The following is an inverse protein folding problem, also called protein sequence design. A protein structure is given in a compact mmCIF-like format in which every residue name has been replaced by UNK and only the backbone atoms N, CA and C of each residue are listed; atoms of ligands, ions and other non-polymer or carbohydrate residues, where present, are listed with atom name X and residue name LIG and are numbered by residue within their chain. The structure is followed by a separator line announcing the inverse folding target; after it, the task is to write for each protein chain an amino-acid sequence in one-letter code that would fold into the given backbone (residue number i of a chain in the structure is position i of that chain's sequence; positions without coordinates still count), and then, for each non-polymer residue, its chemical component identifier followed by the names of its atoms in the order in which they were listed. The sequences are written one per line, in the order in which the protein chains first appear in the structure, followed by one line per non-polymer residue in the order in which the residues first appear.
data_IF_917049095842
#
_entry.id   IF_917049095842
#
_cell.length_a   1.000
_cell.length_b   1.000
_cell.length_c   1.000
_cell.angle_alpha   90.00
_cell.angle_beta   90.00
_cell.angle_gamma   90.00
#
_symmetry.space_group_name_H-M   'P 1'
#
loop_
_entity.id
_entity.type
_entity.pdbx_description
1 polymer ?
#
# COMPACT_ATOMS: atom_id res chain seq x y z
N UNK A 1 -27.46 -71.17 30.25
CA UNK A 1 -26.65 -70.17 29.89
C UNK A 1 -27.23 -69.25 28.43
N UNK A 2 -28.03 -68.22 28.95
CA UNK A 2 -28.33 -67.30 27.54
C UNK A 2 -27.61 -66.36 27.39
N UNK A 3 -27.44 -65.37 26.38
CA UNK A 3 -26.62 -64.28 25.93
C UNK A 3 -26.30 -64.29 24.42
N UNK A 4 -27.05 -64.23 23.18
CA UNK A 4 -27.24 -62.41 22.54
C UNK A 4 -25.88 -61.91 22.09
N UNK A 5 -25.66 -61.29 21.11
CA UNK A 5 -26.63 -61.18 20.41
C UNK A 5 -25.40 -60.20 19.27
N UNK A 6 -25.52 -60.21 17.94
CA UNK A 6 -25.32 -59.74 16.76
C UNK A 6 -24.37 -58.54 17.03
N UNK A 7 -23.16 -58.61 15.96
CA UNK A 7 -22.51 -57.22 15.57
C UNK A 7 -21.84 -57.63 14.06
N UNK A 8 -21.68 -57.32 12.62
CA UNK A 8 -21.01 -57.45 11.72
C UNK A 8 -21.07 -56.10 11.17
N UNK A 9 -19.32 -55.85 11.48
CA UNK A 9 -18.52 -54.67 10.85
C UNK A 9 -19.49 -54.34 9.68
N UNK A 10 -20.32 -53.22 9.50
CA UNK A 10 -20.07 -52.51 8.05
C UNK A 10 -19.10 -51.23 8.15
N UNK A 11 -17.90 -51.94 7.70
CA UNK A 11 -17.24 -50.95 7.58
C UNK A 11 -15.65 -51.35 5.81
N UNK A 12 -16.45 -52.13 5.00
CA UNK A 12 -16.06 -52.60 3.21
C UNK A 12 -16.65 -51.85 2.36
N UNK A 13 -17.03 -51.00 2.83
CA UNK A 13 -17.86 -50.29 0.92
C UNK A 13 -16.66 -49.06 0.38
N UNK A 14 -15.98 -49.28 -0.58
CA UNK A 14 -15.78 -48.44 -0.96
C UNK A 14 -16.16 -48.01 -1.67
N UNK A 15 -16.21 -46.11 -0.80
CA UNK A 15 -16.26 -44.86 -0.57
C UNK A 15 -16.41 -44.70 -2.26
N UNK A 16 -17.46 -43.49 -2.95
CA UNK A 16 -16.84 -43.15 -4.52
C UNK A 16 -15.90 -42.31 -4.44
N UNK A 17 -15.35 -43.06 -5.25
CA UNK A 17 -13.68 -42.48 -5.84
C UNK A 17 -14.66 -40.90 -6.39
N UNK A 18 -13.76 -39.91 -5.32
CA UNK A 18 -13.14 -38.62 -4.87
C UNK A 18 -12.79 -38.19 -6.55
N UNK A 19 -13.39 -37.69 -7.05
CA UNK A 19 -13.11 -37.22 -8.83
C UNK A 19 -12.50 -35.81 -8.53
N UNK A 20 -11.32 -35.91 -9.02
CA UNK A 20 -10.25 -34.63 -8.61
C UNK A 20 -11.00 -33.41 -8.81
N UNK A 21 -11.10 -32.55 -7.85
CA UNK A 21 -11.69 -30.85 -8.18
C UNK A 21 -10.63 -30.31 -9.13
N UNK A 22 -10.82 -31.30 -10.33
CA UNK A 22 -10.43 -29.93 -11.12
C UNK A 22 -10.89 -28.21 -11.05
N UNK A 23 -9.70 -27.47 -10.49
CA UNK A 23 -10.20 -26.34 -10.06
C UNK A 23 -10.63 -25.14 -11.14
N UNK A 24 -11.85 -25.57 -10.99
CA UNK A 24 -12.97 -24.22 -11.61
C UNK A 24 -12.21 -23.24 -11.69
N UNK A 25 -12.28 -22.60 -12.79
CA UNK A 25 -11.00 -21.33 -13.38
C UNK A 25 -12.06 -20.23 -12.94
N UNK A 26 -12.40 -19.96 -11.60
CA UNK A 26 -12.89 -18.77 -11.07
C UNK A 26 -12.86 -17.67 -12.17
N UNK A 27 -13.74 -17.21 -12.22
CA UNK A 27 -13.98 -16.07 -13.44
C UNK A 27 -13.77 -14.65 -12.28
N UNK A 28 -13.52 -14.73 -11.51
CA UNK A 28 -13.13 -13.59 -10.35
C UNK A 28 -12.11 -14.20 -9.32
N UNK A 29 -11.37 -12.83 -9.13
CA UNK A 29 -10.01 -13.01 -7.58
C UNK A 29 -10.67 -13.94 -6.59
N UNK A 30 -10.43 -15.30 -6.34
CA UNK A 30 -10.53 -16.35 -4.79
C UNK A 30 -10.09 -15.16 -3.91
N UNK A 31 -10.99 -15.24 -2.92
CA UNK A 31 -10.78 -14.93 -1.33
C UNK A 31 -8.89 -14.17 -1.18
N UNK A 32 -8.71 -13.51 -1.25
CA UNK A 32 -7.05 -13.29 -0.42
C UNK A 32 -7.19 -11.73 0.33
N UNK A 33 -6.18 -12.22 1.49
CA UNK A 33 -5.87 -10.96 2.13
C UNK A 33 -4.65 -9.98 1.51
N UNK A 34 -3.97 -9.49 1.74
CA UNK A 34 -2.41 -8.42 1.63
C UNK A 34 -2.55 -8.71 0.21
N UNK A 35 -3.54 -8.44 -0.56
CA UNK A 35 -3.01 -8.05 -1.91
C UNK A 35 -3.24 -6.39 -2.28
N UNK A 36 -2.05 -6.35 -3.78
CA UNK A 36 -2.41 -4.65 -3.74
C UNK A 36 -3.57 -4.66 -5.26
N UNK A 37 -4.27 -3.67 -4.59
CA UNK A 37 -5.27 -3.23 -5.71
C UNK A 37 -4.59 -1.61 -6.61
N UNK A 38 -4.56 -1.19 -7.68
CA UNK A 38 -4.35 -0.28 -8.57
C UNK A 38 -5.13 0.21 -9.52
N UNK A 39 -5.75 1.67 -9.61
CA UNK A 39 -6.49 1.42 -10.65
C UNK A 39 -5.79 2.95 -11.54
N UNK A 40 -5.80 2.96 -12.97
CA UNK A 40 -5.68 3.90 -13.74
C UNK A 40 -6.50 4.73 -14.47
N UNK A 41 -8.10 4.61 -13.65
CA UNK A 41 -8.79 5.36 -13.71
C UNK A 41 -9.94 4.89 -14.55
N UNK A 42 -9.78 3.93 -15.50
CA UNK A 42 -10.78 3.36 -16.01
C UNK A 42 -10.98 1.31 -15.54
N UNK A 43 -9.33 1.02 -15.79
CA UNK A 43 -9.69 -0.51 -15.25
C UNK A 43 -8.75 -0.73 -13.60
N UNK A 44 -9.83 -1.66 -13.14
CA UNK A 44 -8.80 -1.61 -11.62
C UNK A 44 -8.22 -3.23 -11.67
N UNK A 45 -6.94 -2.94 -11.51
CA UNK A 45 -5.78 -4.22 -11.30
C UNK A 45 -5.82 -4.84 -9.91
N UNK A 46 -5.80 -6.29 -9.63
CA UNK A 46 -5.84 -6.99 -8.43
C UNK A 46 -4.68 -8.04 -8.27
N UNK A 47 -3.84 -8.14 -7.70
CA UNK A 47 -2.44 -9.27 -7.85
C UNK A 47 -2.26 -9.62 -6.35
N UNK A 48 -1.81 -10.63 -6.14
CA UNK A 48 -1.14 -11.01 -4.80
C UNK A 48 -2.01 -12.90 -4.60
N UNK A 49 -0.84 -13.60 -4.82
CA UNK A 49 -1.39 -14.72 -4.88
C UNK A 49 -1.54 -15.21 -6.39
N UNK A 50 -0.61 -15.78 -7.06
CA UNK A 50 -0.28 -16.78 -8.19
C UNK A 50 -1.00 -16.16 -9.46
N UNK A 51 -2.32 -15.22 -9.57
CA UNK A 51 -3.16 -14.78 -10.19
C UNK A 51 -3.53 -13.10 -10.21
N UNK A 52 -3.09 -12.53 -11.97
CA UNK A 52 -3.48 -11.50 -11.82
C UNK A 52 -5.42 -11.28 -12.46
N UNK A 53 -6.04 -10.06 -11.85
CA UNK A 53 -6.87 -9.60 -12.40
C UNK A 53 -7.09 -8.07 -12.54
N UNK A 54 -8.15 -7.60 -14.05
CA UNK A 54 -8.29 -6.66 -13.98
C UNK A 54 -10.30 -6.30 -14.23
N UNK A 55 -10.42 -5.29 -14.00
CA UNK A 55 -11.86 -5.05 -13.69
C UNK A 55 -12.03 -3.43 -14.78
N UNK A 56 -12.90 -3.67 -15.60
CA UNK A 56 -13.09 -2.90 -15.92
C UNK A 56 -14.04 -1.28 -15.87
N UNK A 57 -13.76 -0.70 -14.65
CA UNK A 57 -14.71 -0.10 -13.81
C UNK A 57 -15.77 1.25 -14.74
N UNK A 58 -15.18 1.57 -15.55
CA UNK A 58 -16.10 2.55 -16.76
C UNK A 58 -17.15 1.56 -17.34
N UNK A 59 -17.59 0.41 -17.23
CA UNK A 59 -18.20 -0.08 -17.94
C UNK A 59 -19.32 0.15 -18.83
N UNK A 60 -19.85 0.27 -19.88
CA UNK A 60 -20.96 1.14 -20.38
C UNK A 60 -22.27 0.49 -20.27
N UNK A 61 -22.07 -0.58 -20.05
CA UNK A 61 -23.64 -1.49 -19.83
C UNK A 61 -23.42 -1.75 -17.89
N UNK A 62 -23.17 -1.02 -17.17
CA UNK A 62 -22.75 -0.87 -15.95
C UNK A 62 -22.86 -2.64 -15.08
N UNK A 63 -21.96 -3.76 -16.03
CA UNK A 63 -21.85 -4.67 -15.19
C UNK A 63 -20.41 -4.56 -15.06
N UNK A 64 -20.40 -5.17 -13.78
CA UNK A 64 -18.86 -4.97 -13.23
C UNK A 64 -18.17 -6.82 -13.72
N UNK A 65 -17.68 -6.86 -14.86
CA UNK A 65 -16.97 -8.59 -14.76
C UNK A 65 -15.65 -8.33 -15.02
N UNK A 66 -14.84 -9.63 -13.80
CA UNK A 66 -13.19 -9.58 -14.06
C UNK A 66 -12.64 -9.89 -14.73
N UNK A 67 -11.88 -9.81 -15.82
CA UNK A 67 -11.05 -10.49 -16.73
C UNK A 67 -9.97 -10.75 -15.84
N UNK A 68 -9.23 -12.17 -16.08
CA UNK A 68 -7.45 -12.74 -15.55
C UNK A 68 -6.86 -12.20 -17.41
N UNK A 69 -5.82 -11.81 -16.65
CA UNK A 69 -4.95 -11.05 -17.28
C UNK A 69 -3.62 -12.28 -17.47
N UNK A 70 -3.30 -13.08 -18.91
CA UNK A 70 -2.58 -13.45 -18.33
C UNK A 70 -0.78 -12.69 -19.22
N UNK A 71 0.28 -12.83 -18.29
CA UNK A 71 1.27 -11.76 -18.12
C UNK A 71 2.12 -12.92 -19.00
N UNK A 72 2.43 -11.63 -19.70
CA UNK A 72 3.70 -12.35 -20.70
C UNK A 72 5.59 -12.12 -20.00
N UNK A 73 6.21 -13.32 -19.36
CA UNK A 73 7.33 -13.01 -18.75
C UNK A 73 7.06 -14.01 -17.31
N UNK A 74 8.12 -14.08 -16.66
CA UNK A 74 8.05 -14.78 -15.48
C UNK A 74 7.14 -14.23 -14.46
N UNK A 75 6.36 -14.56 -14.26
CA UNK A 75 5.25 -14.02 -13.03
C UNK A 75 6.37 -13.70 -11.77
N UNK A 76 5.86 -12.37 -11.04
CA UNK A 76 6.83 -12.28 -9.24
C UNK A 76 6.10 -13.77 -9.07
N UNK A 77 7.28 -14.22 -7.92
CA UNK A 77 6.83 -14.53 -6.61
C UNK A 77 6.13 -14.30 -5.91
N UNK A 78 4.51 -15.55 -5.44
CA UNK A 78 3.49 -15.40 -4.61
C UNK A 78 4.17 -14.41 -3.19
N UNK A 79 3.98 -12.85 -3.06
CA UNK A 79 4.68 -12.74 -2.07
C UNK A 79 3.29 -11.69 -1.52
N UNK A 80 3.40 -11.60 -0.33
CA UNK A 80 2.44 -10.84 1.00
C UNK A 80 2.83 -9.51 0.79
N UNK A 81 1.69 -8.98 0.95
CA UNK A 81 1.85 -7.15 1.25
C UNK A 81 3.01 -5.94 1.01
N UNK A 82 2.43 -6.22 -1.08
CA UNK A 82 3.25 -5.68 -1.62
C UNK A 82 2.94 -4.03 -2.30
N UNK A 83 3.94 -3.50 -2.66
CA UNK A 83 3.88 -1.97 -2.74
C UNK A 83 3.38 -2.16 -4.26
N UNK A 84 2.98 -0.82 -4.81
CA UNK A 84 2.68 -0.89 -6.07
C UNK A 84 2.71 0.78 -6.55
N UNK A 85 2.96 1.34 -7.98
CA UNK A 85 2.13 2.53 -8.36
C UNK A 85 1.98 2.40 -9.88
N UNK A 86 1.55 3.62 -10.07
CA UNK A 86 0.82 3.98 -11.27
C UNK A 86 1.33 4.99 -12.02
N UNK A 87 2.06 4.95 -12.99
CA UNK A 87 2.38 6.58 -13.64
C UNK A 87 1.74 6.89 -15.56
N UNK A 88 1.28 7.74 -15.67
CA UNK A 88 0.37 8.23 -16.97
C UNK A 88 0.47 6.37 -17.80
N UNK A 89 -0.61 5.95 -17.17
CA UNK A 89 -0.72 4.63 -17.70
C UNK A 89 0.61 3.67 -18.57
N UNK A 90 1.44 3.62 -17.27
CA UNK A 90 2.66 2.73 -17.56
C UNK A 90 2.98 2.35 -16.14
N UNK A 91 2.73 1.40 -15.80
CA UNK A 91 2.63 0.43 -14.61
C UNK A 91 4.17 0.38 -14.24
N UNK A 92 4.74 1.32 -12.93
CA UNK A 92 6.47 1.39 -12.37
C UNK A 92 6.58 0.43 -11.50
N UNK A 93 7.05 -0.59 -11.42
CA UNK A 93 7.59 -1.74 -10.34
C UNK A 93 8.70 -1.60 -10.09
N UNK A 94 9.30 -1.39 -8.47
CA UNK A 94 10.34 -2.37 -8.23
C UNK A 94 10.26 -2.80 -6.38
N UNK A 95 8.90 -2.70 -5.95
CA UNK A 95 8.79 -3.61 -5.15
C UNK A 95 7.68 -4.22 -5.03
N UNK A 96 7.55 -5.31 -5.75
CA UNK A 96 6.31 -6.11 -6.02
C UNK A 96 5.01 -6.32 -7.03
N UNK A 97 4.81 -5.68 -8.50
CA UNK A 97 3.90 -5.45 -8.73
C UNK A 97 3.20 -6.14 -10.17
N UNK A 98 3.16 -5.71 -11.30
CA UNK A 98 3.10 -5.57 -13.02
C UNK A 98 2.85 -4.17 -13.10
N UNK A 99 3.26 -3.83 -14.40
CA UNK A 99 2.98 -4.28 -16.13
C UNK A 99 4.40 -4.26 -16.52
N UNK A 100 4.41 -5.50 -17.56
CA UNK A 100 5.27 -5.44 -18.45
C UNK A 100 6.67 -5.87 -18.10
N UNK A 101 6.84 -7.22 -17.95
CA UNK A 101 7.92 -8.00 -17.35
C UNK A 101 8.97 -7.68 -18.44
N UNK A 102 10.28 -6.87 -17.79
CA UNK A 102 11.94 -6.70 -18.54
C UNK A 102 12.37 -6.24 -16.93
N UNK A 103 13.45 -7.08 -16.74
CA UNK A 103 14.01 -6.32 -15.47
C UNK A 103 14.22 -5.28 -15.29
N UNK A 104 13.87 -4.41 -14.82
CA UNK A 104 14.29 -2.79 -15.07
C UNK A 104 15.57 -3.05 -13.87
N UNK A 105 16.70 -2.95 -14.83
CA UNK A 105 18.03 -2.37 -14.19
C UNK A 105 17.84 -0.70 -13.60
N UNK A 106 17.63 -0.82 -12.28
CA UNK A 106 17.96 0.76 -12.25
C UNK A 106 19.47 1.10 -11.59
N UNK A 107 19.98 2.52 -11.68
CA UNK A 107 20.70 3.30 -11.51
C UNK A 107 20.60 3.53 -9.95
N UNK A 108 22.32 3.60 -9.08
CA UNK A 108 21.92 3.66 -7.60
C UNK A 108 21.74 3.15 -6.46
N UNK A 109 21.83 3.24 -5.45
CA UNK A 109 21.20 2.23 -3.86
C UNK A 109 19.86 2.32 -4.33
N UNK A 110 18.88 1.52 -3.79
CA UNK A 110 18.28 0.91 -3.47
C UNK A 110 17.21 0.78 -2.27
N UNK A 111 16.14 0.42 -1.28
CA UNK A 111 15.73 0.53 -0.60
C UNK A 111 15.98 -1.09 -0.11
N UNK A 112 16.64 -1.94 0.75
CA UNK A 112 16.49 -3.24 0.64
C UNK A 112 15.21 -3.72 0.64
N UNK A 113 14.98 -5.20 0.06
CA UNK A 113 13.71 -6.18 -0.02
C UNK A 113 12.64 -5.79 1.38
N UNK A 114 11.36 -5.58 1.22
CA UNK A 114 10.92 -5.46 2.75
C UNK A 114 9.09 -5.94 2.18
N UNK A 115 8.89 -5.90 2.99
CA UNK A 115 7.10 -6.16 3.27
C UNK A 115 6.33 -5.75 4.41
N UNK A 116 5.35 -5.43 3.92
CA UNK A 116 4.23 -4.44 5.14
C UNK A 116 4.42 -2.93 5.06
N UNK A 117 5.44 -2.41 4.08
CA UNK A 117 5.63 -1.13 3.45
C UNK A 117 4.24 -0.05 2.99
N UNK A 118 4.05 0.71 3.35
CA UNK A 118 3.00 1.62 2.43
C UNK A 118 3.80 1.85 1.29
N UNK A 119 3.09 3.02 0.31
CA UNK A 119 3.20 3.44 -1.09
C UNK A 119 2.56 4.36 -1.73
N UNK A 120 2.63 5.02 -2.45
CA UNK A 120 2.08 6.30 -3.02
C UNK A 120 2.78 7.11 -4.09
N UNK A 121 2.08 7.45 -5.19
CA UNK A 121 2.77 8.32 -6.23
C UNK A 121 2.32 9.31 -6.63
N UNK A 122 3.34 10.27 -6.21
CA UNK A 122 3.40 11.92 -6.28
C UNK A 122 4.52 12.22 -7.57
N UNK A 123 3.31 13.03 -8.26
CA UNK A 123 3.49 12.93 -9.70
C UNK A 123 4.73 12.17 -10.33
N UNK A 124 5.61 12.47 -10.96
CA UNK A 124 6.76 11.50 -11.29
C UNK A 124 7.84 10.88 -10.32
N UNK A 125 7.35 10.78 -8.94
CA UNK A 125 8.41 10.25 -8.04
C UNK A 125 7.04 8.82 -6.82
N UNK A 126 7.75 7.91 -7.23
CA UNK A 126 7.25 6.95 -6.48
C UNK A 126 7.15 6.73 -5.41
N UNK A 127 7.01 6.78 -4.06
CA UNK A 127 7.33 7.03 -2.72
C UNK A 127 7.06 5.81 -1.78
N UNK A 128 8.03 5.37 -0.93
CA UNK A 128 8.34 4.15 0.20
C UNK A 128 8.51 4.98 1.13
N UNK A 129 7.73 3.79 2.21
CA UNK A 129 8.25 4.58 3.28
C UNK A 129 7.70 3.29 4.31
N UNK A 130 8.84 2.82 5.61
CA UNK A 130 8.69 1.77 6.51
C UNK A 130 8.88 0.49 6.32
N UNK A 131 8.12 -0.31 6.63
CA UNK A 131 7.94 -2.15 6.25
C UNK A 131 8.81 -2.45 7.42
N UNK A 132 9.51 -4.16 7.02
CA UNK A 132 10.02 -4.99 8.03
C UNK A 132 11.12 -5.27 6.83
N UNK A 133 12.46 -6.08 7.20
CA UNK A 133 12.96 -6.61 6.26
C UNK A 133 12.83 -8.36 6.82
N UNK A 134 13.55 -9.19 5.63
CA UNK A 134 13.96 -10.66 6.42
C UNK A 134 15.36 -10.12 7.27
N UNK A 135 15.61 -10.00 8.11
CA UNK A 135 16.53 -10.57 8.79
C UNK A 135 17.31 -11.78 8.68
N UNK A 136 18.23 -12.04 8.14
CA UNK A 136 18.94 -13.31 7.76
C UNK A 136 18.96 -14.18 8.85
N UNK A 137 18.56 -15.34 8.98
CA UNK A 137 18.73 -16.52 10.16
C UNK A 137 20.38 -16.47 11.09
N UNK A 138 21.15 -15.98 10.83
CA UNK A 138 22.40 -16.20 10.94
C UNK A 138 22.42 -14.91 12.11
N UNK A 139 21.79 -14.12 12.23
CA UNK A 139 22.05 -13.00 13.73
C UNK A 139 21.10 -13.15 14.84
N UNK A 140 20.78 -14.58 14.98
CA UNK A 140 20.00 -15.26 16.16
C UNK A 140 21.34 -15.52 17.32
N UNK A 141 21.09 -13.91 18.12
CA UNK A 141 21.45 -14.79 19.46
C UNK A 141 20.10 -15.05 20.41
N UNK A 142 19.85 -16.26 20.96
CA UNK A 142 18.61 -16.92 21.65
C UNK A 142 17.27 -17.26 20.80
N UNK A 143 17.30 -17.24 19.30
CA UNK A 143 16.07 -17.69 18.83
C UNK A 143 14.88 -16.63 18.64
N UNK A 144 15.22 -15.65 18.95
CA UNK A 144 14.28 -14.38 18.56
C UNK A 144 14.75 -13.78 17.30
N UNK A 145 13.57 -13.93 16.58
CA UNK A 145 13.45 -13.13 15.08
C UNK A 145 13.55 -11.96 15.41
N UNK A 146 14.48 -11.19 15.09
CA UNK A 146 14.45 -9.68 15.17
C UNK A 146 13.98 -8.92 13.88
N UNK A 147 12.57 -8.83 13.74
CA UNK A 147 11.92 -7.82 13.08
C UNK A 147 12.13 -6.77 13.21
N UNK A 148 13.10 -6.10 12.45
CA UNK A 148 13.96 -5.04 12.59
C UNK A 148 12.95 -4.19 11.50
N UNK A 149 11.61 -3.28 12.63
CA UNK A 149 10.69 -2.30 11.57
C UNK A 149 11.63 -1.13 11.14
N UNK A 150 11.78 -0.74 10.12
CA UNK A 150 12.55 0.58 9.65
C UNK A 150 11.61 1.47 9.38
N UNK A 151 11.72 2.49 9.36
CA UNK A 151 11.41 4.16 9.54
C UNK A 151 12.22 4.81 8.36
N UNK A 152 12.64 4.21 7.35
CA UNK A 152 13.50 4.91 6.05
C UNK A 152 12.42 5.02 5.44
N UNK A 153 12.32 6.07 4.40
CA UNK A 153 11.85 6.55 3.35
C UNK A 153 12.54 6.42 1.87
N UNK A 154 11.96 6.43 0.40
CA UNK A 154 12.72 6.29 -0.62
C UNK A 154 11.81 6.79 -1.42
N UNK A 155 12.29 7.84 -2.56
CA UNK A 155 11.39 7.98 -3.47
C UNK A 155 11.99 7.18 -4.96
N UNK A 156 11.10 6.90 -6.14
CA UNK A 156 11.70 6.22 -7.31
C UNK A 156 11.77 7.48 -8.00
N UNK A 157 12.35 8.07 -9.35
CA UNK A 157 12.57 9.14 -9.80
C UNK A 157 11.91 7.96 -11.31
N UNK A 158 10.61 8.21 -11.15
CA UNK A 158 10.40 7.35 -13.00
C UNK A 158 10.74 7.31 -13.80
N UNK A 159 11.12 8.87 -14.34
CA UNK A 159 11.70 9.31 -15.91
C UNK A 159 13.27 9.03 -15.45
N UNK A 160 13.93 8.60 -14.91
CA UNK A 160 15.12 8.78 -14.41
C UNK A 160 15.79 7.02 -13.95
N UNK A 161 14.80 6.70 -13.64
CA UNK A 161 14.81 5.24 -13.32
C UNK A 161 15.80 5.14 -12.09
N UNK A 162 15.67 6.04 -11.35
CA UNK A 162 16.18 6.12 -10.40
C UNK A 162 15.80 5.82 -8.66
N UNK A 163 16.33 5.30 -7.48
CA UNK A 163 16.14 5.78 -6.14
C UNK A 163 17.05 6.33 -5.58
N UNK A 164 16.17 7.81 -4.53
CA UNK A 164 17.12 8.77 -3.91
C UNK A 164 16.58 8.22 -2.57
N UNK A 165 17.01 8.11 -1.54
CA UNK A 165 16.62 8.20 -0.26
C UNK A 165 16.14 9.20 0.08
N UNK A 166 14.89 9.51 0.58
CA UNK A 166 14.14 10.80 1.08
C UNK A 166 14.91 10.81 2.91
N UNK A 167 15.26 12.06 2.81
CA UNK A 167 15.16 12.83 4.39
C UNK A 167 13.83 12.98 4.86
N UNK A 168 13.80 12.83 6.37
CA UNK A 168 12.59 13.34 6.78
C UNK A 168 12.46 13.06 8.52
N UNK A 169 11.86 14.03 9.15
CA UNK A 169 11.95 14.01 10.69
C UNK A 169 11.39 13.04 11.57
N UNK A 170 10.98 11.55 10.69
CA UNK A 170 10.17 10.71 11.51
C UNK A 170 11.26 9.26 11.28
N UNK A 171 12.16 9.97 11.49
CA UNK A 171 13.15 8.68 11.49
C UNK A 171 13.15 7.79 12.86
N UNK A 172 12.61 8.24 14.02
CA UNK A 172 12.48 7.17 14.97
C UNK A 172 10.86 7.14 15.31
N UNK A 173 10.28 7.12 13.93
CA UNK A 173 8.74 6.63 13.99
C UNK A 173 8.44 5.48 12.73
N UNK A 174 9.18 4.41 13.02
CA UNK A 174 9.08 3.05 12.18
C UNK A 174 8.17 2.68 11.94
N UNK A 175 7.42 2.26 10.66
CA UNK A 175 5.83 1.61 10.42
C UNK A 175 5.82 0.59 9.69
N UNK A 176 4.68 -0.37 10.16
CA UNK A 176 4.63 -1.39 9.20
C UNK A 176 3.01 -1.81 9.67
N UNK A 177 2.16 -2.09 8.42
CA UNK A 177 1.15 -2.25 8.01
C UNK A 177 0.16 -1.10 8.05
N UNK A 178 1.08 -0.06 7.42
CA UNK A 178 0.39 1.77 7.84
C UNK A 178 -0.36 1.75 6.21
N UNK A 179 -1.06 2.71 6.03
CA UNK A 179 -1.45 3.37 5.04
C UNK A 179 -1.07 4.47 4.58
N UNK A 180 -1.05 4.52 3.26
CA UNK A 180 0.22 5.75 2.65
C UNK A 180 -0.88 6.34 1.65
N UNK A 181 -1.50 7.38 1.49
CA UNK A 181 -2.31 8.14 -0.05
C UNK A 181 -1.46 9.51 -0.15
N UNK A 182 -1.40 9.96 -1.41
CA UNK A 182 -1.24 11.10 -2.11
C UNK A 182 -1.79 12.12 -1.56
N UNK A 183 -1.40 13.36 -1.51
CA UNK A 183 -2.23 14.53 -1.43
C UNK A 183 -2.13 15.14 -2.72
N UNK A 184 -3.19 16.45 -3.04
CA UNK A 184 -2.81 17.19 -4.31
C UNK A 184 -1.72 18.10 -4.62
N UNK A 185 -1.13 18.06 -2.91
CA UNK A 185 0.11 19.56 -2.39
C UNK A 185 0.74 18.82 -3.22
N UNK A 186 1.32 17.35 -3.49
CA UNK A 186 2.23 16.54 -3.64
C UNK A 186 3.51 16.10 -2.38
N UNK A 187 2.38 16.39 -1.22
CA UNK A 187 2.60 15.01 -0.19
C UNK A 187 2.08 13.46 0.17
N UNK A 188 2.70 12.72 1.18
CA UNK A 188 2.21 11.45 1.02
C UNK A 188 1.95 11.79 2.75
N UNK A 189 0.23 11.07 2.84
CA UNK A 189 -0.05 10.85 4.43
C UNK A 189 -0.05 9.71 4.67
N UNK A 190 0.83 9.47 5.57
CA UNK A 190 1.04 7.98 6.02
C UNK A 190 -0.34 7.84 7.57
N UNK A 191 -0.77 7.07 7.72
CA UNK A 191 -2.03 6.89 8.89
C UNK A 191 -1.75 5.43 9.14
N UNK A 192 -1.53 5.70 10.60
CA UNK A 192 -1.65 4.43 11.46
C UNK A 192 -0.56 3.41 11.21
N UNK A 193 -1.14 2.03 11.74
CA UNK A 193 -0.15 0.68 11.40
C UNK A 193 1.09 0.68 12.91
N UNK A 194 1.99 -0.26 12.62
CA UNK A 194 2.46 -0.70 14.02
C UNK A 194 3.82 -0.44 13.89
N UNK A 195 4.40 0.07 14.76
CA UNK A 195 5.90 1.06 15.35
C UNK A 195 6.66 -0.36 15.81
N UNK A 196 6.70 -1.34 15.91
CA UNK A 196 7.29 -2.45 16.51
C UNK A 196 6.89 -3.55 16.13
N UNK A 197 7.31 -5.21 16.58
CA UNK A 197 7.02 -6.33 15.96
C UNK A 197 5.66 -6.43 16.43
N UNK A 198 4.62 -6.72 15.13
CA UNK A 198 2.94 -6.65 15.30
C UNK A 198 3.09 -8.57 15.55
N UNK A 199 4.07 -9.51 15.57
CA UNK A 199 3.96 -10.97 16.09
C UNK A 199 3.80 -11.13 17.06
N UNK A 200 4.38 -10.00 17.96
CA UNK A 200 4.27 -10.55 19.91
C UNK A 200 2.92 -9.68 19.80
N UNK A 201 2.21 -10.09 19.84
CA UNK A 201 0.61 -9.15 20.01
C UNK A 201 0.51 -8.54 21.74
N UNK A 202 1.13 -9.06 22.46
CA UNK A 202 1.09 -8.50 23.88
C UNK A 202 1.55 -7.14 23.64
N UNK A 203 2.90 -6.55 22.63
CA UNK A 203 4.34 -5.62 23.07
C UNK A 203 3.82 -5.04 21.58
N UNK A 204 2.83 -5.38 21.21
CA UNK A 204 2.15 -4.55 19.58
C UNK A 204 2.35 -2.82 19.87
N UNK A 205 2.42 -2.19 19.37
CA UNK A 205 2.67 -0.36 19.28
C UNK A 205 2.23 -0.14 18.64
N UNK A 206 1.11 0.06 18.32
CA UNK A 206 -0.40 0.41 17.28
C UNK A 206 -0.09 1.43 17.39
N UNK A 207 -0.67 2.24 16.09
CA UNK A 207 -0.15 3.78 16.00
C UNK A 207 -1.68 4.58 15.11
N UNK A 208 -2.27 5.56 15.80
CA UNK A 208 -2.92 6.24 15.32
C UNK A 208 -2.45 8.05 14.85
N UNK A 209 -1.39 7.90 14.73
CA UNK A 209 -0.47 9.19 13.97
C UNK A 209 -0.80 8.65 12.91
N UNK A 210 -0.87 10.47 12.56
CA UNK A 210 -0.54 10.77 11.21
C UNK A 210 0.90 11.55 10.43
N UNK A 211 1.69 10.90 10.12
CA UNK A 211 2.47 11.76 9.05
C UNK A 211 2.59 11.92 7.73
N UNK A 212 3.20 13.61 7.62
CA UNK A 212 3.11 13.65 6.41
C UNK A 212 4.19 14.32 5.57
N UNK A 213 4.47 13.08 5.07
CA UNK A 213 6.34 13.58 3.67
C UNK A 213 5.54 14.72 2.67
N UNK A 214 6.40 15.70 2.69
CA UNK A 214 6.51 16.97 1.42
C UNK A 214 7.61 16.59 0.45
N UNK A 215 6.69 15.43 -0.50
CA UNK A 215 7.27 14.87 -1.95
C UNK A 215 7.65 15.62 -2.52
N UNK A 216 6.92 16.88 -2.75
CA UNK A 216 7.37 17.64 -3.85
C UNK A 216 7.14 19.26 -2.91
N UNK A 217 8.22 20.61 -3.91
CA UNK A 217 8.39 21.52 -3.21
C UNK A 217 6.58 22.30 -3.07
N UNK A 218 6.29 23.12 -2.18
CA UNK A 218 4.98 24.03 -2.00
C UNK A 218 4.85 24.60 -3.30
N UNK A 219 3.78 24.53 -4.18
CA UNK A 219 3.73 25.75 -5.02
C UNK A 219 3.60 27.20 -4.39
N UNK A 220 3.74 27.97 -5.17
CA UNK A 220 3.45 29.37 -4.96
C UNK A 220 2.00 30.28 -4.16
N UNK A 221 1.45 29.57 -4.95
CA UNK A 221 -0.05 29.58 -4.03
C UNK A 221 0.07 28.88 -2.91
N UNK A 222 0.35 27.78 -2.32
CA UNK A 222 0.49 26.84 -1.19
C UNK A 222 0.98 27.85 -0.33
N UNK A 223 2.21 28.01 -0.47
CA UNK A 223 2.69 28.86 0.26
C UNK A 223 2.32 30.54 0.61
N UNK A 224 1.91 31.04 -0.26
CA UNK A 224 1.11 32.11 -0.53
C UNK A 224 -0.01 32.19 0.76
N UNK A 225 -0.85 31.05 0.52
CA UNK A 225 -2.26 30.55 1.11
C UNK A 225 -1.45 30.78 2.70
N UNK A 226 -0.30 29.84 3.39
CA UNK A 226 0.03 29.92 4.32
C UNK A 226 0.66 31.08 4.89
N UNK A 227 1.07 31.67 4.07
CA UNK A 227 1.55 33.24 4.51
C UNK A 227 0.25 34.09 4.89
N UNK A 228 -0.41 34.06 4.03
CA UNK A 228 -1.95 34.70 4.59
C UNK A 228 -2.62 34.51 5.89
N UNK A 229 -2.60 32.79 5.93
CA UNK A 229 -3.44 32.46 7.40
C UNK A 229 -2.13 32.69 8.22
N UNK A 230 -0.91 32.77 8.32
CA UNK A 230 0.32 32.99 9.29
C UNK A 230 0.01 34.74 9.64
N UNK A 231 -0.25 35.32 8.85
CA UNK A 231 -0.36 36.82 9.21
C UNK A 231 -1.97 37.25 8.97
N UNK A 232 -2.62 36.49 9.41
CA UNK A 232 -4.28 37.12 9.78
C UNK A 232 -4.75 37.81 10.15
N UNK A 233 -4.09 38.22 11.84
CA UNK A 233 -4.46 39.30 12.20
C UNK A 233 -4.64 40.64 11.25
N UNK A 234 -2.83 40.61 10.60
CA UNK A 234 -2.77 41.70 9.75
C UNK A 234 -4.05 41.75 8.17
N UNK A 235 -3.98 40.44 7.76
CA UNK A 235 -4.69 40.41 6.80
C UNK A 235 -6.12 40.27 6.49
N UNK A 236 -6.97 39.59 7.52
CA UNK A 236 -8.39 39.40 7.84
C UNK A 236 -9.23 40.30 7.08
N UNK A 237 -8.95 41.70 7.18
CA UNK A 237 -9.35 42.72 5.97
C UNK A 237 -9.69 42.74 5.01
N UNK A 238 -8.38 41.86 4.61
CA UNK A 238 -7.97 42.03 3.10
C UNK A 238 -8.84 40.85 2.45
N UNK A 239 -9.33 39.99 3.02
CA UNK A 239 -9.53 38.59 2.66
C UNK A 239 -10.71 38.75 1.67
N UNK A 240 -11.82 39.33 2.01
CA UNK A 240 -12.71 39.70 0.63
C UNK A 240 -12.20 39.81 -0.81
N UNK A 241 -11.14 40.22 -0.66
CA UNK A 241 -10.49 40.50 -2.08
C UNK A 241 -10.01 39.67 -2.63
N UNK A 242 -10.08 38.50 -2.17
CA UNK A 242 -9.68 37.58 -2.35
C UNK A 242 -10.55 36.33 -3.40
N UNK A 243 -9.84 36.01 -4.53
CA UNK A 243 -11.00 35.31 -5.66
C UNK A 243 -11.88 34.05 -4.53
N UNK A 244 -13.05 34.18 -5.05
CA UNK A 244 -13.87 32.52 -4.33
C UNK A 244 -13.72 31.39 -3.94
N UNK A 245 -12.40 30.41 -4.66
CA UNK A 245 -11.96 29.82 -4.71
C UNK A 245 -10.58 29.75 -3.28
N UNK A 246 -9.87 31.10 -3.87
CA UNK A 246 -8.70 31.00 -2.78
C UNK A 246 -9.69 31.70 -1.25
N UNK A 247 -10.44 31.80 -1.00
CA UNK A 247 -11.44 32.57 -0.23
C UNK A 247 -11.35 31.55 0.74
N UNK A 248 -12.42 30.35 -0.07
CA UNK A 248 -12.70 29.34 0.49
C UNK A 248 -11.86 28.33 0.97
N UNK A 249 -10.93 28.14 0.17
CA UNK A 249 -9.47 27.15 0.78
C UNK A 249 -8.79 28.28 1.97
N UNK A 250 -8.73 29.84 2.18
CA UNK A 250 -8.40 29.67 3.60
C UNK A 250 -9.25 29.51 4.53
N UNK A 251 -11.06 29.70 4.26
CA UNK A 251 -11.39 29.52 5.39
C UNK A 251 -11.51 27.95 5.05
N UNK A 252 -11.34 27.15 4.85
CA UNK A 252 -11.47 25.44 5.40
C UNK A 252 -9.91 25.55 6.33
N UNK A 253 -9.13 26.32 5.93
CA UNK A 253 -7.54 25.75 6.58
C UNK A 253 -7.89 26.77 7.49
N UNK A 254 -8.58 27.58 7.70
CA UNK A 254 -8.94 28.22 9.40
C UNK A 254 -9.78 27.07 10.28
N UNK A 255 -10.86 26.33 9.62
CA UNK A 255 -12.06 25.67 10.55
C UNK A 255 -11.04 24.59 11.41
N UNK A 256 -10.26 24.03 10.41
CA UNK A 256 -9.51 22.70 11.00
C UNK A 256 -8.51 22.96 12.11
N UNK A 257 -7.94 24.14 12.37
CA UNK A 257 -7.06 24.29 13.58
C UNK A 257 -7.29 24.09 15.11
N UNK A 258 -8.90 23.67 15.19
CA UNK A 258 -9.30 23.11 16.07
C UNK A 258 -9.23 21.65 16.30
N UNK A 259 -8.48 21.14 15.91
CA UNK A 259 -8.64 19.46 16.17
C UNK A 259 -7.30 18.77 16.69
N UNK A 260 -5.98 19.81 16.93
CA UNK A 260 -5.12 19.83 17.58
C UNK A 260 -4.95 20.54 18.99
N UNK A 261 -5.48 19.06 20.11
CA UNK A 261 -5.59 19.54 21.20
C UNK A 261 -6.71 19.09 22.39
N UNK A 262 -6.84 18.00 22.67
CA UNK A 262 -7.07 16.88 23.61
C UNK A 262 -7.14 15.49 23.70
#
# INVERSE_FOLDING_TARGET
MADGNEDARADDLPGPAFEGYEAMELACPAERSGHVAVSDGRHMFVWGGYKFYMLDSRSADRVLQWERIDCQGIPPSSKDKLGVWVYKNKYVRRTVGLAFCTECRYLGKAPSPRAAHACATVGNKGFVFGGRYRVSIQTVFNGVLLDASNGDAWTYCISKNEWIQFNHPYTEKPRLWHTACASDEGEVIVFGGCANNLLVHHRAAHSNEVLIFSVQPKSLVRLSLEAVICFKEMLANSWNCLPKHLLHSVNQRFGSNNTSGS
#
